data_IF_592973153145
#
_entry.id   IF_592973153145
#
_cell.length_a   1.000
_cell.length_b   1.000
_cell.length_c   1.000
_cell.angle_alpha   90.00
_cell.angle_beta   90.00
_cell.angle_gamma   90.00
#
_symmetry.space_group_name_H-M   'P 1'
#
loop_
_entity.id
_entity.type
_entity.pdbx_description
1 polymer ?
#
# COMPACT_ATOMS: atom_id res chain seq x y z
N UNK A 1 -14.64 3.79 -6.19
CA UNK A 1 -12.75 4.25 -6.53
C UNK A 1 -12.68 3.56 -7.71
N UNK A 2 -11.99 4.02 -8.58
CA UNK A 2 -11.48 3.02 -9.75
C UNK A 2 -10.23 2.40 -9.65
N UNK A 3 -9.46 2.87 -9.04
CA UNK A 3 -8.08 2.51 -8.66
C UNK A 3 -7.52 1.20 -8.25
N UNK A 4 -8.43 0.21 -7.95
CA UNK A 4 -8.29 -1.11 -7.63
C UNK A 4 -7.69 -1.93 -8.68
N UNK A 5 -8.19 -1.66 -9.86
CA UNK A 5 -8.21 -2.72 -11.06
C UNK A 5 -6.53 -1.80 -11.42
N UNK A 6 -6.33 -0.59 -12.22
CA UNK A 6 -5.18 0.08 -12.44
C UNK A 6 -3.73 -0.16 -11.46
N UNK A 7 -4.17 -0.57 -10.27
CA UNK A 7 -3.19 -1.10 -9.18
C UNK A 7 -2.69 -2.07 -9.51
N UNK A 8 -3.59 -3.10 -9.37
CA UNK A 8 -3.49 -4.55 -9.98
C UNK A 8 -2.38 -4.73 -11.42
N UNK A 9 -3.30 -4.07 -11.87
CA UNK A 9 -2.42 -4.06 -13.25
C UNK A 9 -0.88 -3.78 -13.63
N UNK A 10 -0.64 -2.70 -12.96
CA UNK A 10 0.59 -1.78 -12.82
C UNK A 10 1.53 -3.13 -12.02
N UNK A 11 1.04 -3.65 -10.99
CA UNK A 11 1.93 -4.29 -10.12
C UNK A 11 2.43 -5.65 -11.22
N UNK A 12 1.14 -5.83 -11.76
CA UNK A 12 1.87 -7.19 -12.64
C UNK A 12 2.28 -6.62 -13.81
N UNK A 13 2.24 -5.78 -14.35
CA UNK A 13 3.66 -5.15 -15.45
C UNK A 13 4.66 -4.45 -14.99
N UNK A 14 5.18 -4.54 -13.40
CA UNK A 14 5.82 -4.74 -13.19
C UNK A 14 6.58 -5.66 -12.63
N UNK A 15 6.20 -6.74 -11.90
CA UNK A 15 6.59 -8.12 -11.14
C UNK A 15 6.24 -9.18 -11.94
N UNK A 16 5.17 -9.26 -13.05
CA UNK A 16 4.99 -10.29 -13.88
C UNK A 16 4.08 -11.00 -13.37
N UNK A 17 3.61 -10.83 -12.32
CA UNK A 17 2.02 -11.54 -11.36
C UNK A 17 1.59 -10.93 -10.94
N UNK A 18 0.33 -11.01 -10.33
CA UNK A 18 -1.04 -10.21 -9.52
C UNK A 18 -0.02 -10.61 -8.00
N UNK A 19 -0.09 -9.24 -7.18
CA UNK A 19 0.30 -9.11 -6.30
C UNK A 19 -0.77 -10.69 -5.24
N UNK A 20 -0.33 -11.50 -4.19
CA UNK A 20 -0.66 -11.97 -3.65
C UNK A 20 -1.80 -12.04 -2.65
N UNK A 21 -1.36 -10.51 -2.20
CA UNK A 21 -2.01 -10.21 -0.61
C UNK A 21 -2.64 -8.55 -1.55
N UNK A 22 -3.37 -8.16 -1.29
CA UNK A 22 -3.68 -6.84 -1.24
C UNK A 22 -4.19 -5.90 -0.07
N UNK A 23 -3.99 -4.95 0.31
CA UNK A 23 -4.80 -4.30 1.42
C UNK A 23 -5.11 -2.55 0.76
N UNK A 24 -5.94 -2.15 1.31
CA UNK A 24 -6.76 -1.07 1.50
C UNK A 24 -7.33 -0.31 2.41
N UNK A 25 -7.58 0.87 2.07
CA UNK A 25 -8.52 1.48 3.52
C UNK A 25 -10.29 0.93 2.60
N UNK A 26 -11.00 1.21 3.75
CA UNK A 26 -12.54 0.83 3.64
C UNK A 26 -12.64 1.96 2.51
N UNK A 27 -12.21 2.56 2.57
CA UNK A 27 -12.70 3.64 1.25
C UNK A 27 -12.60 3.18 -0.29
N UNK A 28 -12.22 2.03 -0.23
CA UNK A 28 -12.22 1.36 -1.22
C UNK A 28 -12.74 0.19 -1.70
N UNK A 29 -13.83 0.03 -0.70
CA UNK A 29 -14.80 -1.27 0.16
C UNK A 29 -15.82 -1.18 -1.30
N UNK A 30 -15.93 -2.32 -2.49
CA UNK A 30 -16.98 -2.86 -3.11
C UNK A 30 -17.27 -4.28 -3.65
N UNK A 31 -18.29 -5.18 -3.57
CA UNK A 31 -18.08 -6.06 -3.67
C UNK A 31 -17.40 -6.19 -5.31
N UNK A 32 -17.67 -5.17 -6.00
CA UNK A 32 -16.69 -5.33 -7.49
C UNK A 32 -15.60 -4.77 -7.47
N UNK A 33 -15.19 -3.87 -6.60
CA UNK A 33 -13.60 -3.90 -6.59
C UNK A 33 -13.11 -5.03 -5.70
N UNK A 34 -13.16 -6.28 -5.36
CA UNK A 34 -13.28 -7.14 -4.42
C UNK A 34 -13.50 -8.59 -5.38
N UNK A 35 -14.27 -8.58 -6.07
CA UNK A 35 -14.34 -9.21 -7.39
C UNK A 35 -13.23 -9.18 -8.67
N UNK A 36 -12.95 -7.80 -9.05
CA UNK A 36 -11.83 -7.46 -9.98
C UNK A 36 -10.26 -7.80 -9.57
N UNK A 37 -10.45 -7.62 -8.37
CA UNK A 37 -9.07 -7.91 -7.93
C UNK A 37 -8.55 -9.24 -7.72
N UNK A 38 -10.11 -9.89 -7.43
CA UNK A 38 -9.66 -11.65 -7.96
C UNK A 38 -9.75 -12.50 -8.83
N UNK A 39 -10.27 -11.85 -9.84
CA UNK A 39 -10.59 -12.11 -11.34
C UNK A 39 -9.19 -11.45 -11.93
N UNK A 40 -8.31 -10.84 -11.38
CA UNK A 40 -6.62 -10.21 -12.15
C UNK A 40 -5.69 -10.93 -11.22
N UNK A 41 -5.74 -12.41 -10.25
CA UNK A 41 -5.42 -12.87 -9.20
C UNK A 41 -4.83 -12.80 -8.38
N UNK A 42 -5.65 -11.57 -7.34
CA UNK A 42 -5.07 -11.50 -6.27
C UNK A 42 -5.71 -12.45 -5.18
N UNK A 43 -4.61 -13.18 -4.13
CA UNK A 43 -5.66 -14.31 -4.02
C UNK A 43 -5.73 -14.11 -2.54
N UNK A 44 -5.26 -13.23 -1.97
CA UNK A 44 -5.97 -12.48 -0.78
C UNK A 44 -6.52 -10.64 -0.66
N UNK A 45 -7.61 -10.71 -0.35
CA UNK A 45 -8.00 -9.24 -0.42
C UNK A 45 -8.24 -9.05 1.03
N UNK A 46 -8.18 -7.45 1.61
CA UNK A 46 -8.28 -7.03 2.93
C UNK A 46 -8.26 -5.72 2.44
N UNK A 47 -9.71 -5.50 2.27
CA UNK A 47 -10.94 -4.42 2.10
C UNK A 47 -11.35 -4.22 3.28
N UNK A 48 -11.31 -3.44 4.25
CA UNK A 48 -12.44 -3.34 5.48
C UNK A 48 -13.89 -2.89 5.02
N UNK A 49 -14.75 -3.19 5.32
CA UNK A 49 -16.16 -2.81 5.44
C UNK A 49 -16.61 -1.75 6.41
N UNK A 50 -16.70 -0.73 6.20
CA UNK A 50 -17.72 0.39 7.34
C UNK A 50 -18.91 0.02 7.40
N UNK A 51 -19.67 -0.42 6.58
CA UNK A 51 -21.09 -0.55 6.39
C UNK A 51 -21.70 -1.72 7.31
N UNK A 52 -23.13 -1.73 7.01
CA UNK A 52 -23.38 -3.65 7.60
C UNK A 52 -22.71 -4.92 6.85
N UNK A 53 -21.98 -5.66 8.01
CA UNK A 53 -21.94 -6.79 7.52
C UNK A 53 -22.39 -8.22 7.77
N UNK A 54 -22.08 -8.66 6.75
CA UNK A 54 -22.67 -10.34 6.83
C UNK A 54 -22.25 -10.92 7.64
N UNK A 55 -22.21 -11.78 8.44
CA UNK A 55 -21.56 -12.99 9.61
C UNK A 55 -20.47 -13.30 9.13
N UNK A 56 -20.43 -13.87 7.44
CA UNK A 56 -19.39 -14.53 6.77
C UNK A 56 -18.05 -12.97 6.73
N UNK A 57 -18.63 -11.96 7.01
CA UNK A 57 -17.74 -11.05 6.32
C UNK A 57 -17.04 -10.77 7.55
N UNK A 58 -18.02 -10.72 8.57
CA UNK A 58 -17.27 -10.40 10.24
C UNK A 58 -16.22 -11.63 10.14
N UNK A 59 -16.49 -12.66 9.80
CA UNK A 59 -15.95 -13.87 9.92
C UNK A 59 -14.25 -13.36 9.80
N UNK A 60 -14.33 -12.96 8.10
CA UNK A 60 -13.52 -13.19 7.27
C UNK A 60 -12.18 -11.77 7.86
N UNK A 61 -12.78 -10.89 8.22
CA UNK A 61 -12.42 -9.72 9.09
C UNK A 61 -11.26 -9.66 10.17
N UNK A 62 -12.24 -10.78 10.77
CA UNK A 62 -11.31 -11.54 11.79
C UNK A 62 -10.42 -12.27 12.48
N UNK A 63 -10.02 -12.90 10.77
CA UNK A 63 -8.74 -13.99 10.29
C UNK A 63 -7.71 -12.67 10.55
N UNK A 64 -6.95 -13.61 11.00
CA UNK A 64 -4.75 -13.18 11.75
C UNK A 64 -4.65 -12.34 10.25
N UNK A 65 -4.51 -12.95 9.40
CA UNK A 65 -3.76 -12.63 7.82
C UNK A 65 -4.42 -11.64 7.65
N UNK A 66 -6.08 -11.45 7.97
CA UNK A 66 -7.03 -9.81 7.75
C UNK A 66 -6.33 -8.46 8.11
N UNK A 67 -6.10 -9.23 9.84
CA UNK A 67 -5.78 -8.04 10.80
C UNK A 67 -4.53 -7.64 10.57
N UNK A 68 -3.29 -8.46 10.11
CA UNK A 68 -1.68 -8.18 10.16
C UNK A 68 -1.47 -7.29 8.59
N UNK A 69 -2.76 -7.85 7.61
CA UNK A 69 -2.31 -6.42 6.06
C UNK A 69 -3.06 -5.47 6.83
N UNK A 70 -4.09 -5.08 7.15
CA UNK A 70 -4.40 -3.80 7.92
C UNK A 70 -3.12 -2.95 8.89
N UNK A 71 -3.22 -3.82 9.73
CA UNK A 71 -2.05 -3.23 10.57
C UNK A 71 -0.68 -2.66 9.66
N UNK A 72 0.12 -3.62 8.54
CA UNK A 72 0.48 -3.34 7.75
C UNK A 72 0.66 -2.08 7.30
N UNK A 73 -0.42 -1.67 6.47
CA UNK A 73 -0.93 -0.48 5.82
C UNK A 73 -1.33 0.26 6.06
N UNK A 74 -1.46 0.55 7.85
CA UNK A 74 -1.38 1.16 8.92
C UNK A 74 -0.01 1.71 8.98
N UNK A 75 0.86 0.81 8.94
CA UNK A 75 2.46 1.19 9.16
C UNK A 75 3.10 2.08 7.59
N UNK A 76 2.40 1.51 6.52
CA UNK A 76 2.87 2.37 5.34
C UNK A 76 2.58 4.13 5.71
N UNK A 77 1.34 4.25 6.42
CA UNK A 77 0.96 5.77 6.62
C UNK A 77 2.13 6.32 7.53
N UNK A 78 2.38 5.63 8.58
CA UNK A 78 3.23 5.95 9.06
C UNK A 78 5.20 6.22 8.57
N UNK A 79 5.01 5.47 7.85
CA UNK A 79 6.60 5.73 6.89
C UNK A 79 6.54 7.24 5.83
N UNK A 80 5.40 7.17 5.66
CA UNK A 80 4.71 7.87 4.75
C UNK A 80 5.11 9.56 5.48
N UNK A 81 4.69 9.62 6.90
CA UNK A 81 4.91 10.66 8.17
C UNK A 81 6.17 11.01 8.41
N UNK A 82 7.28 9.77 8.03
CA UNK A 82 8.27 9.50 8.52
C UNK A 82 9.43 10.13 7.38
N UNK A 83 8.89 9.72 6.13
CA UNK A 83 9.19 10.25 4.90
C UNK A 83 9.39 12.11 4.79
N UNK A 84 8.16 12.36 5.03
CA UNK A 84 7.17 13.67 4.87
C UNK A 84 8.84 15.04 5.84
N UNK A 85 8.58 14.44 7.01
CA UNK A 85 9.79 15.13 8.48
C UNK A 85 11.08 15.08 8.25
N UNK A 86 11.93 13.44 7.88
CA UNK A 86 13.38 13.47 7.70
C UNK A 86 13.92 13.89 6.53
N UNK A 87 13.24 13.83 5.19
CA UNK A 87 13.78 14.20 3.68
C UNK A 87 12.51 15.44 3.55
N UNK A 88 12.14 16.27 4.26
CA UNK A 88 11.47 17.51 3.74
C UNK A 88 10.60 17.24 2.60
N UNK A 89 9.59 16.29 2.22
CA UNK A 89 8.42 16.05 1.38
C UNK A 89 7.36 16.55 2.05
N UNK A 90 6.94 17.66 3.16
CA UNK A 90 6.18 18.37 3.12
C UNK A 90 5.78 19.50 2.26
N UNK A 91 6.68 19.97 1.60
CA UNK A 91 6.90 20.82 0.68
C UNK A 91 7.69 20.59 -0.69
N UNK A 92 7.35 20.61 -1.61
CA UNK A 92 7.97 20.14 -2.88
C UNK A 92 8.57 21.78 -3.50
N UNK A 93 9.52 21.72 -3.69
CA UNK A 93 10.72 22.65 -4.04
C UNK A 93 11.17 22.47 -5.68
N UNK A 94 10.23 21.46 -6.47
CA UNK A 94 10.16 21.71 -7.65
C UNK A 94 9.07 21.87 -8.39
N UNK A 95 8.98 22.36 -9.50
CA UNK A 95 7.92 23.14 -10.27
C UNK A 95 7.41 21.79 -11.00
N UNK A 96 5.84 21.77 -11.37
CA UNK A 96 4.67 20.45 -11.94
C UNK A 96 5.09 19.16 -11.57
N UNK A 97 4.24 18.64 -11.84
CA UNK A 97 3.79 16.87 -12.15
C UNK A 97 5.52 16.16 -11.45
N UNK A 98 6.10 16.54 -12.78
CA UNK A 98 7.52 15.86 -12.78
C UNK A 98 8.29 16.26 -11.98
N UNK A 99 8.24 17.46 -11.64
CA UNK A 99 9.18 17.85 -10.51
C UNK A 99 8.91 16.97 -9.03
N UNK A 100 7.61 16.96 -8.96
CA UNK A 100 6.94 16.08 -7.50
C UNK A 100 7.33 14.98 -7.61
N UNK A 101 7.09 14.07 -8.71
CA UNK A 101 7.30 13.07 -8.76
C UNK A 101 8.71 12.68 -8.12
N UNK A 102 9.92 13.67 -9.12
CA UNK A 102 11.74 13.58 -9.04
C UNK A 102 11.34 13.70 -7.08
N UNK A 103 10.99 14.85 -6.70
CA UNK A 103 11.30 15.10 -5.25
C UNK A 103 10.90 13.81 -4.61
N UNK A 104 9.88 13.43 -4.59
CA UNK A 104 9.07 12.18 -3.75
C UNK A 104 10.02 10.99 -4.12
N UNK A 105 10.39 11.04 -5.38
CA UNK A 105 12.00 9.62 -5.61
C UNK A 105 12.35 9.64 -4.83
N UNK A 106 13.71 10.64 -4.99
CA UNK A 106 14.80 11.41 -4.15
C UNK A 106 14.45 11.27 -2.95
N UNK A 107 13.61 11.57 -2.33
CA UNK A 107 13.53 11.01 -0.56
C UNK A 107 12.98 9.92 -0.24
N UNK A 108 12.23 8.91 -1.26
CA UNK A 108 12.03 7.47 -1.08
C UNK A 108 13.32 7.00 -1.38
N UNK A 109 14.51 7.17 -2.31
CA UNK A 109 15.65 6.36 -2.40
C UNK A 109 16.61 6.79 -0.94
N UNK A 110 16.16 7.95 -1.28
CA UNK A 110 17.21 8.66 0.76
C UNK A 110 16.80 7.81 1.79
N UNK A 111 15.51 7.53 1.67
CA UNK A 111 15.00 6.89 3.44
C UNK A 111 15.20 5.40 3.02
N UNK A 112 15.38 4.45 1.84
CA UNK A 112 15.60 3.27 1.78
C UNK A 112 17.36 2.78 1.82
N UNK A 113 18.13 3.90 1.20
CA UNK A 113 19.50 3.55 1.32
C UNK A 113 19.79 4.17 3.14
N UNK A 114 19.70 4.66 3.89
CA UNK A 114 19.28 4.76 5.24
C UNK A 114 18.91 4.13 5.77
N UNK A 115 17.92 2.91 5.57
CA UNK A 115 17.16 1.87 6.13
C UNK A 115 18.28 0.57 5.92
N UNK A 116 18.48 0.20 4.39
CA UNK A 116 19.53 -0.08 3.85
C UNK A 116 20.66 -0.46 5.12
N UNK A 117 22.02 0.81 4.95
CA UNK A 117 22.49 0.82 5.90
C UNK A 117 22.61 0.38 7.06
N UNK A 118 21.38 0.73 7.85
CA UNK A 118 21.05 0.25 9.51
C UNK A 118 20.87 -1.20 9.63
N UNK A 119 20.22 -1.98 8.95
CA UNK A 119 20.52 -3.38 8.53
C UNK A 119 21.80 -3.75 8.67
N UNK A 120 22.31 -3.11 7.78
CA UNK A 120 23.81 -3.68 7.52
C UNK A 120 24.99 -3.58 8.52
N UNK A 121 24.76 -2.49 9.03
CA UNK A 121 25.42 -1.91 10.21
C UNK A 121 24.93 -3.04 11.18
N UNK A 122 24.29 -3.48 11.64
CA UNK A 122 23.69 -4.46 12.85
C UNK A 122 23.89 -5.93 12.41
N UNK A 123 23.90 -5.72 11.20
CA UNK A 123 24.82 -7.78 11.28
C UNK A 123 26.00 -7.61 11.30
N UNK A 124 27.16 -6.38 11.26
CA UNK A 124 28.36 -6.43 11.17
C UNK A 124 28.84 -6.33 12.91
#
# INVERSE_FOLDING_TARGET
>A
SDLVVPAVELHKQQFGHAPKLMTTDAGFFSAANEAAARELGVKRISMPNRSSKSPQRRLLERKRWFREAQRWRTGCEGRISLLKRRHGLNRCRYKGEDGMRRWVGLGVIADNLINIGRVLAAQA
#
